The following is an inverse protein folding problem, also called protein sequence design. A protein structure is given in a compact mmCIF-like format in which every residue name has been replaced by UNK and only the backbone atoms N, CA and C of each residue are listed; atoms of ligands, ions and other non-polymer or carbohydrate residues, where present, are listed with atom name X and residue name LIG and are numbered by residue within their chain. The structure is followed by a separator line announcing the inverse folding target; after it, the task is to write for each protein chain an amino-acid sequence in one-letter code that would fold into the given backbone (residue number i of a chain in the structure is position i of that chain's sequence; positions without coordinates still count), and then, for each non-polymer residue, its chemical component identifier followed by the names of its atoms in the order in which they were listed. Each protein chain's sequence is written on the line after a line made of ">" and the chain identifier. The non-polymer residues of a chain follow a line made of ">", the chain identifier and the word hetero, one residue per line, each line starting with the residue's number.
data_IF_303111720203
#
_entry.id   IF_303111720203
#
_cell.length_a   1.000
_cell.length_b   1.000
_cell.length_c   1.000
_cell.angle_alpha   90.00
_cell.angle_beta   90.00
_cell.angle_gamma   90.00
#
_symmetry.space_group_name_H-M   'P 1'
#
loop_
_entity.id
_entity.type
_entity.pdbx_description
1 polymer ?
#
# COMPACT_ATOMS: atom_id res chain seq x y z
N UNK A 1 -11.47 -0.41 5.86
CA UNK A 1 -10.42 0.31 6.13
C UNK A 1 -11.12 1.59 5.02
N UNK A 2 -11.07 1.57 3.79
CA UNK A 2 -11.61 2.74 2.90
C UNK A 2 -13.44 2.58 2.84
N UNK A 3 -14.03 3.84 2.25
CA UNK A 3 -15.32 3.28 1.55
C UNK A 3 -15.37 2.23 0.99
N UNK A 4 -16.99 1.66 0.22
CA UNK A 4 -16.91 0.63 -0.41
C UNK A 4 -16.05 0.46 -1.61
N UNK A 5 -15.81 -0.64 -1.88
CA UNK A 5 -15.38 -1.05 -3.45
C UNK A 5 -15.96 -0.88 -4.39
N UNK A 6 -15.51 -0.31 -5.42
CA UNK A 6 -15.65 -0.07 -6.93
C UNK A 6 -16.56 -1.59 -7.64
N UNK A 7 -17.64 -1.34 -7.82
CA UNK A 7 -18.01 -2.98 -8.48
C UNK A 7 -19.47 -3.55 -7.63
N UNK A 8 -19.64 -2.94 -6.20
CA UNK A 8 -20.47 -3.18 -4.56
C UNK A 8 -21.40 -2.69 -4.82
N UNK A 9 -22.42 -2.88 -4.31
CA UNK A 9 -23.64 -1.84 -4.51
C UNK A 9 -24.17 -2.25 -3.26
N UNK A 10 -23.22 -1.71 -2.22
CA UNK A 10 -23.58 -1.60 -0.63
C UNK A 10 -24.32 -0.20 -0.25
N UNK A 11 -25.05 -0.20 0.10
CA UNK A 11 -25.57 1.26 0.78
C UNK A 11 -24.49 1.88 1.51
N UNK A 12 -24.15 3.13 1.00
CA UNK A 12 -23.06 4.04 1.65
C UNK A 12 -23.97 5.30 2.55
N UNK A 13 -24.88 5.00 2.57
CA UNK A 13 -25.76 6.40 3.72
C UNK A 13 -25.79 7.19 2.52
N UNK A 14 -25.97 7.33 1.50
CA UNK A 14 -26.16 7.87 0.36
C UNK A 14 -25.06 9.19 -0.11
N UNK A 15 -23.45 9.06 0.36
CA UNK A 15 -22.84 10.05 0.31
C UNK A 15 -22.38 9.55 -1.09
N UNK A 16 -21.79 10.66 -1.06
CA UNK A 16 -20.75 10.61 -2.91
C UNK A 16 -19.50 10.15 -2.59
N UNK A 17 -18.97 9.45 -4.09
CA UNK A 17 -18.20 8.71 -3.77
C UNK A 17 -17.99 7.15 -3.39
N UNK A 18 -17.01 6.40 -4.19
CA UNK A 18 -16.84 5.15 -3.29
C UNK A 18 -15.16 5.07 -2.87
N UNK A 19 -14.58 3.67 -2.54
CA UNK A 19 -13.04 3.60 -2.60
C UNK A 19 -12.29 4.33 -3.01
N UNK A 20 -11.57 5.06 -2.61
CA UNK A 20 -10.20 5.85 -3.31
C UNK A 20 -10.59 7.08 -3.97
N UNK A 21 -11.70 7.71 -3.95
CA UNK A 21 -12.78 8.77 -4.30
C UNK A 21 -11.87 9.70 -2.94
N UNK A 22 -11.93 11.20 -3.22
CA UNK A 22 -12.00 12.22 -1.75
C UNK A 22 -13.45 12.80 -1.48
N UNK A 23 -14.47 12.14 -2.01
CA UNK A 23 -15.78 12.62 -1.16
C UNK A 23 -16.11 11.54 -0.21
N UNK A 24 -17.03 12.00 0.78
CA UNK A 24 -16.79 11.60 2.03
C UNK A 24 -17.39 9.75 1.67
N UNK A 25 -18.16 9.30 0.51
CA UNK A 25 -18.17 8.15 0.37
C UNK A 25 -16.77 6.56 0.28
N UNK A 26 -15.72 7.58 -0.06
CA UNK A 26 -14.53 6.73 -0.25
C UNK A 26 -13.82 7.01 0.93
N UNK A 27 -14.04 7.72 1.71
CA UNK A 27 -13.22 7.42 3.21
C UNK A 27 -13.48 7.67 4.49
N UNK A 28 -15.14 7.99 4.52
CA UNK A 28 -15.86 8.49 5.92
C UNK A 28 -16.67 6.81 6.40
N UNK A 29 -16.36 6.12 6.78
CA UNK A 29 -16.51 4.85 7.68
C UNK A 29 -17.04 4.54 8.85
N UNK A 30 -17.93 3.82 8.66
CA UNK A 30 -18.41 3.81 10.67
C UNK A 30 -17.02 2.87 11.27
N UNK A 31 -16.73 3.78 13.11
CA UNK A 31 -16.13 3.29 13.73
C UNK A 31 -16.74 3.40 15.11
N UNK A 32 -16.29 2.21 15.71
CA UNK A 32 -17.30 2.13 16.72
C UNK A 32 -16.22 1.11 17.73
N UNK A 33 -16.59 2.40 19.22
CA UNK A 33 -14.95 1.44 20.05
C UNK A 33 -16.88 0.77 21.69
N UNK A 34 -15.87 -0.10 21.92
CA UNK A 34 -16.65 -0.93 23.02
C UNK A 34 -15.61 -1.62 24.01
N UNK A 35 -15.90 -1.11 25.48
CA UNK A 35 -14.91 -1.24 26.75
C UNK A 35 -15.78 -1.57 28.26
N UNK A 36 -15.95 -2.42 28.36
CA UNK A 36 -16.97 -2.32 29.40
C UNK A 36 -16.59 -2.04 30.42
N UNK A 37 -15.23 -2.23 31.10
CA UNK A 37 -14.28 -2.03 31.57
C UNK A 37 -14.54 -0.27 32.07
N UNK A 38 -14.41 0.03 31.01
CA UNK A 38 -14.06 1.66 30.91
C UNK A 38 -15.75 2.72 31.04
N UNK A 39 -16.88 1.46 31.40
CA UNK A 39 -17.40 2.25 31.03
C UNK A 39 -18.44 2.36 29.40
N UNK A 40 -17.89 1.75 28.43
CA UNK A 40 -18.48 2.08 27.47
C UNK A 40 -19.01 1.00 26.78
N UNK A 41 -20.12 0.45 27.23
CA UNK A 41 -20.93 -0.31 26.96
C UNK A 41 -22.52 -0.25 26.86
N UNK A 42 -22.81 1.27 26.63
CA UNK A 42 -24.15 1.77 26.52
C UNK A 42 -23.73 2.53 24.97
N UNK A 43 -25.44 2.87 24.32
CA UNK A 43 -25.07 3.51 23.13
C UNK A 43 -24.73 5.22 23.49
N UNK A 44 -23.73 5.46 22.81
CA UNK A 44 -22.98 6.25 22.76
C UNK A 44 -23.16 7.33 21.44
N UNK A 45 -23.13 8.34 21.25
CA UNK A 45 -22.85 8.71 19.80
C UNK A 45 -22.07 10.34 20.00
N UNK A 46 -21.09 10.32 19.20
CA UNK A 46 -20.16 11.48 19.18
C UNK A 46 -19.76 12.14 17.95
N UNK A 47 -20.49 13.37 16.91
CA UNK A 47 -20.88 14.06 16.02
C UNK A 47 -19.30 14.48 15.80
N UNK A 48 -18.54 14.90 15.90
CA UNK A 48 -17.46 15.21 16.36
C UNK A 48 -16.09 14.91 14.91
N UNK A 49 -15.89 15.64 14.61
CA UNK A 49 -14.90 15.30 13.15
C UNK A 49 -13.47 14.48 14.40
N UNK A 50 -13.00 13.12 13.76
CA UNK A 50 -12.29 12.22 13.63
C UNK A 50 -11.80 11.52 12.78
N UNK A 51 -10.18 11.00 12.54
CA UNK A 51 -9.26 10.60 11.42
C UNK A 51 -8.97 9.57 12.03
N UNK A 52 -8.21 8.67 11.44
CA UNK A 52 -7.58 7.25 11.00
C UNK A 52 -6.21 7.80 12.42
N UNK A 53 -5.47 8.74 12.01
CA UNK A 53 -4.69 9.67 12.93
C UNK A 53 -4.80 9.63 14.35
N UNK A 54 -5.84 9.64 14.79
CA UNK A 54 -6.14 10.09 16.15
C UNK A 54 -6.38 8.43 16.91
N UNK A 55 -6.11 7.63 16.09
CA UNK A 55 -6.14 6.07 16.55
C UNK A 55 -4.99 6.02 17.84
N UNK A 56 -3.73 6.25 17.12
CA UNK A 56 -2.58 5.86 18.04
C UNK A 56 -2.46 6.63 19.29
N UNK A 57 -2.61 8.32 19.07
CA UNK A 57 -2.59 8.64 20.05
C UNK A 57 -3.49 8.31 20.85
N UNK A 58 -4.66 7.93 20.86
CA UNK A 58 -5.75 7.75 21.71
C UNK A 58 -5.15 5.92 22.64
N UNK A 59 -4.98 5.57 21.92
CA UNK A 59 -4.35 4.27 22.09
C UNK A 59 -3.59 4.27 23.23
N UNK A 60 -2.45 4.81 23.01
CA UNK A 60 -1.32 5.10 23.96
C UNK A 60 -1.40 5.69 25.02
N UNK A 61 -2.64 6.74 25.00
CA UNK A 61 -2.93 7.33 26.49
C UNK A 61 -3.77 6.62 27.28
N UNK A 62 -4.79 5.75 27.15
CA UNK A 62 -5.40 4.48 27.20
C UNK A 62 -4.76 3.72 27.97
N UNK A 63 -4.11 3.14 27.38
CA UNK A 63 -2.37 2.44 28.22
C UNK A 63 -1.69 2.67 28.73
N UNK A 64 -1.74 4.33 29.33
CA UNK A 64 -1.18 4.64 30.39
C UNK A 64 0.52 5.08 29.50
N UNK A 65 0.47 5.00 28.17
CA UNK A 65 1.49 5.01 27.76
C UNK A 65 1.85 6.42 27.60
N UNK A 66 3.27 6.89 27.25
CA UNK A 66 3.73 8.18 26.75
C UNK A 66 4.30 8.43 25.47
N UNK A 67 3.85 9.83 25.12
CA UNK A 67 4.43 10.33 23.42
C UNK A 67 5.86 10.22 23.49
N UNK A 68 6.31 9.35 22.81
CA UNK A 68 7.54 9.84 22.41
C UNK A 68 7.75 11.20 22.02
N UNK A 69 9.18 11.67 22.87
CA UNK A 69 9.37 12.96 22.29
C UNK A 69 9.95 13.39 21.08
N UNK A 70 10.57 12.17 20.34
CA UNK A 70 10.80 12.27 18.95
C UNK A 70 9.73 12.51 17.85
N UNK A 71 8.64 12.02 18.07
CA UNK A 71 7.65 11.95 17.20
C UNK A 71 6.46 12.86 17.20
N UNK A 72 6.41 13.57 15.93
CA UNK A 72 5.14 14.63 15.60
C UNK A 72 3.94 13.35 15.80
N UNK A 73 3.26 14.28 16.13
CA UNK A 73 1.79 13.70 15.64
C UNK A 73 0.33 14.33 15.01
N UNK A 74 0.02 13.83 14.23
CA UNK A 74 -0.82 14.16 12.78
C UNK A 74 -2.37 14.37 14.00
N UNK A 75 -2.47 13.50 14.21
CA UNK A 75 -3.59 12.81 15.72
C UNK A 75 -3.64 13.69 16.85
N UNK A 76 -5.07 13.72 17.48
CA UNK A 76 -4.98 13.49 19.18
C UNK A 76 -5.57 12.89 19.80
N UNK A 77 -5.67 12.54 20.76
CA UNK A 77 -6.23 11.80 21.85
C UNK A 77 -7.86 12.39 21.21
N UNK A 78 -8.64 11.17 21.17
CA UNK A 78 -9.95 11.54 21.24
C UNK A 78 -10.25 10.14 22.16
N UNK A 79 -10.34 10.21 23.47
CA UNK A 79 -10.48 9.59 24.29
C UNK A 79 -12.32 10.07 24.62
N UNK A 80 -12.18 11.40 24.65
CA UNK A 80 -13.77 12.09 25.39
C UNK A 80 -14.45 12.14 24.20
N UNK A 81 -14.35 11.44 22.81
CA UNK A 81 -15.17 11.28 22.09
C UNK A 81 -16.17 10.06 22.58
N UNK A 82 -15.26 9.03 22.85
CA UNK A 82 -15.34 7.52 23.29
C UNK A 82 -16.03 7.40 24.63
N UNK A 83 -15.97 8.14 25.53
CA UNK A 83 -16.48 7.97 27.05
C UNK A 83 -17.90 8.66 26.99
N UNK A 84 -19.11 7.84 27.34
CA UNK A 84 -20.49 8.48 27.39
C UNK A 84 -20.03 9.59 28.81
N UNK A 85 -19.29 9.83 29.81
CA UNK A 85 -19.10 10.41 31.00
C UNK A 85 -18.70 11.98 30.78
N UNK A 86 -17.85 11.97 29.26
CA UNK A 86 -17.05 13.02 29.13
C UNK A 86 -17.53 13.89 27.99
N UNK A 87 -17.49 15.69 28.10
CA UNK A 87 -17.76 16.35 26.73
C UNK A 87 -16.39 15.94 26.42
N UNK A 88 -16.75 16.08 24.72
CA UNK A 88 -16.03 16.03 23.90
C UNK A 88 -15.11 17.54 23.37
N UNK A 89 -13.82 16.90 23.72
CA UNK A 89 -12.89 18.34 24.53
C UNK A 89 -12.03 18.60 23.71
N UNK A 90 -11.90 18.03 22.24
CA UNK A 90 -11.69 18.44 21.03
C UNK A 90 -11.76 19.94 19.80
N UNK A 91 -10.99 20.98 20.11
CA UNK A 91 -11.10 21.75 19.70
C UNK A 91 -11.61 21.72 18.19
N UNK A 92 -12.05 22.80 17.33
CA UNK A 92 -12.28 22.70 16.02
C UNK A 92 -10.76 22.70 15.19
N UNK A 93 -10.64 21.55 14.41
CA UNK A 93 -9.26 22.01 13.49
C UNK A 93 -9.61 20.91 12.27
N UNK A 94 -8.84 21.67 11.50
CA UNK A 94 -8.53 20.92 9.80
C UNK A 94 -8.11 19.01 9.66
N UNK A 95 -8.20 18.73 8.70
CA UNK A 95 -7.62 17.09 8.53
C UNK A 95 -7.96 16.87 7.04
N UNK A 96 -6.64 16.41 6.65
CA UNK A 96 -6.62 16.06 5.46
C UNK A 96 -6.53 14.69 4.94
N UNK A 97 -7.68 13.76 3.42
CA UNK A 97 -7.46 12.69 3.07
C UNK A 97 -7.05 13.34 1.69
N UNK A 98 -5.57 12.28 1.10
CA UNK A 98 -5.52 12.22 -0.48
C UNK A 98 -5.52 10.47 -0.64
N UNK A 99 -5.42 10.50 -2.10
CA UNK A 99 -5.06 9.44 -2.50
C UNK A 99 -4.22 9.61 -4.08
N UNK A 100 -3.03 9.39 -4.17
CA UNK A 100 -2.17 9.71 -5.04
C UNK A 100 -2.00 8.69 -6.07
N UNK A 101 -1.92 7.36 -5.65
CA UNK A 101 -1.78 6.16 -6.53
C UNK A 101 -0.78 6.19 -7.46
N UNK A 102 0.02 6.56 -7.25
CA UNK A 102 1.11 7.53 -8.07
C UNK A 102 2.49 7.50 -7.26
N UNK A 103 3.55 7.42 -7.71
CA UNK A 103 5.49 7.38 -7.74
C UNK A 103 5.40 8.87 -7.15
N UNK A 104 5.02 10.09 -7.79
CA UNK A 104 5.04 11.16 -7.64
C UNK A 104 3.97 12.45 -7.35
N UNK A 105 3.73 12.51 -6.34
CA UNK A 105 2.54 12.96 -5.54
C UNK A 105 1.84 14.61 -6.39
N UNK A 106 1.01 14.81 -6.67
CA UNK A 106 0.62 15.76 -7.54
C UNK A 106 -0.26 16.88 -6.48
N UNK A 107 0.20 18.03 -6.05
CA UNK A 107 -0.52 18.92 -5.54
C UNK A 107 -2.40 18.46 -5.44
N UNK A 108 -3.10 18.63 -4.70
CA UNK A 108 -4.65 18.82 -4.97
C UNK A 108 -5.11 17.95 -5.92
N UNK A 109 -4.66 16.52 -5.88
CA UNK A 109 -4.95 15.75 -6.65
C UNK A 109 -5.90 14.61 -5.50
N UNK A 110 -7.00 14.61 -6.07
CA UNK A 110 -7.99 13.52 -4.97
C UNK A 110 -7.93 13.98 -3.56
N UNK A 111 -7.96 14.89 -3.08
CA UNK A 111 -8.21 15.56 -1.94
C UNK A 111 -9.44 16.06 -1.88
N UNK A 112 -9.48 16.18 0.28
CA UNK A 112 -10.87 16.75 0.50
C UNK A 112 -9.94 17.36 1.91
N UNK A 113 -9.88 18.61 2.14
CA UNK A 113 -9.77 18.99 3.85
C UNK A 113 -11.17 19.27 4.09
N UNK A 114 -10.76 18.67 5.62
CA UNK A 114 -12.37 18.82 6.35
C UNK A 114 -12.10 19.57 7.56
N UNK A 115 -13.13 19.90 7.85
CA UNK A 115 -13.06 20.70 9.37
C UNK A 115 -14.85 20.11 9.51
N UNK A 116 -15.07 20.36 10.76
CA UNK A 116 -16.09 19.87 11.72
C UNK A 116 -17.53 20.08 10.40
N UNK A 117 -17.62 21.05 9.99
CA UNK A 117 -18.74 21.93 8.90
C UNK A 117 -18.52 21.29 7.16
N UNK A 118 -16.97 21.74 7.01
CA UNK A 118 -16.79 21.83 5.66
C UNK A 118 -16.07 21.03 5.20
N UNK A 119 -16.12 20.87 3.60
CA UNK A 119 -15.10 19.61 3.02
C UNK A 119 -14.57 20.99 1.37
N UNK A 120 -13.61 21.05 1.55
CA UNK A 120 -12.97 21.18 0.31
C UNK A 120 -12.38 20.36 -0.20
N UNK A 121 -12.80 20.13 -1.72
CA UNK A 121 -12.80 18.80 -2.28
C UNK A 121 -11.85 19.24 -3.37
N UNK A 122 -10.51 19.06 -3.66
CA UNK A 122 -9.09 19.32 -4.79
C UNK A 122 -9.13 21.29 -4.71
N UNK A 123 -9.14 21.62 -3.76
CA UNK A 123 -8.97 22.97 -3.62
C UNK A 123 -10.16 23.55 -4.54
N UNK A 124 -11.46 23.54 -4.92
CA UNK A 124 -12.07 23.70 -5.68
C UNK A 124 -13.71 23.66 -5.20
N UNK A 125 -13.79 22.65 -5.06
CA UNK A 125 -15.52 22.20 -4.62
C UNK A 125 -15.17 22.28 -3.08
N UNK A 126 -16.96 23.66 -2.07
CA UNK A 126 -16.87 23.47 -1.02
C UNK A 126 -18.37 23.12 -0.11
N UNK A 127 -18.25 22.14 0.68
CA UNK A 127 -19.65 21.45 0.80
C UNK A 127 -20.12 21.72 2.43
N UNK A 128 -21.28 22.18 2.64
CA UNK A 128 -21.73 22.08 4.17
C UNK A 128 -22.12 20.66 4.57
N UNK A 129 -21.85 19.87 5.13
CA UNK A 129 -22.04 18.53 5.30
C UNK A 129 -22.74 18.32 6.37
N UNK A 130 -22.79 19.46 7.14
CA UNK A 130 -24.24 19.03 8.23
C UNK A 130 -25.45 19.29 7.57
N UNK A 131 -25.82 20.08 6.55
CA UNK A 131 -26.59 20.40 5.38
C UNK A 131 -26.83 19.73 3.68
N UNK A 132 -25.76 19.38 3.64
CA UNK A 132 -25.49 18.73 2.54
C UNK A 132 -24.52 16.97 2.91
N UNK A 133 -24.91 16.20 3.19
CA UNK A 133 -24.07 14.89 3.92
C UNK A 133 -23.54 14.40 1.89
N UNK A 134 -24.70 14.76 0.47
CA UNK A 134 -24.67 13.96 -0.57
C UNK A 134 -23.60 14.51 -1.03
N UNK A 135 -22.87 16.14 -0.64
CA UNK A 135 -21.82 16.98 -1.31
C UNK A 135 -22.68 16.96 -2.67
N UNK A 136 -23.99 17.60 -2.67
CA UNK A 136 -24.62 17.74 -4.08
C UNK A 136 -24.64 19.37 -4.78
N UNK A 137 -24.20 20.40 -3.60
CA UNK A 137 -24.63 21.42 -3.53
C UNK A 137 -22.90 22.33 -3.67
N UNK A 138 -22.01 22.36 -4.58
CA UNK A 138 -20.80 23.06 -4.21
C UNK A 138 -21.31 24.77 -3.75
N UNK A 139 -21.06 25.27 -3.09
CA UNK A 139 -20.94 26.09 -2.34
C UNK A 139 -19.77 27.42 -2.33
N UNK A 140 -18.57 26.94 -3.21
CA UNK A 140 -17.35 27.69 -2.88
C UNK A 140 -17.74 29.18 -3.59
N UNK A 141 -18.13 29.56 -4.17
CA UNK A 141 -18.52 30.95 -4.89
C UNK A 141 -18.72 31.36 -4.10
N UNK A 142 -19.82 31.12 -2.86
CA UNK A 142 -20.94 32.02 -1.58
C UNK A 142 -19.84 32.05 -0.56
N UNK A 143 -18.81 31.06 -0.23
CA UNK A 143 -17.74 31.31 0.55
C UNK A 143 -16.73 31.53 0.50
N UNK A 144 -16.19 32.31 -0.18
CA UNK A 144 -14.68 32.50 -0.64
C UNK A 144 -13.71 32.44 0.25
N UNK A 145 -13.61 33.42 1.59
CA UNK A 145 -12.58 33.30 2.59
C UNK A 145 -12.90 32.02 3.84
N UNK A 146 -13.75 31.64 3.34
CA UNK A 146 -13.63 29.58 4.03
C UNK A 146 -12.81 28.88 2.96
N UNK A 147 -12.82 29.10 1.56
CA UNK A 147 -12.25 27.94 0.63
C UNK A 147 -10.60 29.09 0.95
N UNK A 148 -10.26 30.02 1.43
CA UNK A 148 -8.78 30.65 1.15
C UNK A 148 -8.47 30.24 2.52
N UNK A 149 -9.22 29.96 3.94
CA UNK A 149 -8.65 29.51 4.79
C UNK A 149 -8.33 28.17 4.48
N UNK A 150 -9.34 27.51 4.04
CA UNK A 150 -8.91 25.94 3.64
C UNK A 150 -8.00 25.27 3.03
N UNK A 151 -7.78 26.62 1.92
CA UNK A 151 -6.47 25.96 0.94
C UNK A 151 -5.26 26.56 1.48
N UNK A 152 -5.21 27.53 2.49
CA UNK A 152 -3.76 27.96 3.41
C UNK A 152 -3.70 26.85 4.22
N UNK A 153 -4.54 26.59 4.92
CA UNK A 153 -4.46 25.32 5.86
C UNK A 153 -3.55 23.48 4.67
N UNK A 154 -3.94 23.61 3.76
CA UNK A 154 -3.49 22.72 2.96
C UNK A 154 -2.15 22.63 2.32
N UNK A 155 -1.90 23.94 1.73
CA UNK A 155 -0.80 24.87 1.18
C UNK A 155 0.49 24.29 2.81
N UNK A 156 0.18 24.53 3.56
CA UNK A 156 1.06 24.23 4.95
C UNK A 156 1.18 22.74 5.16
N UNK A 157 0.31 22.06 4.75
CA UNK A 157 0.10 20.81 4.90
C UNK A 157 1.26 20.27 3.99
N UNK A 158 1.09 20.35 2.69
CA UNK A 158 1.98 20.67 1.38
C UNK A 158 3.31 20.47 1.83
N UNK A 159 3.70 21.70 2.05
CA UNK A 159 4.84 22.09 2.11
C UNK A 159 5.54 21.37 3.18
N UNK A 160 4.80 20.84 4.38
CA UNK A 160 5.84 20.34 5.12
C UNK A 160 5.72 18.68 4.84
N UNK A 161 4.98 17.99 4.27
CA UNK A 161 5.19 16.82 2.86
C UNK A 161 6.24 16.36 2.32
N UNK A 162 6.13 17.94 1.35
CA UNK A 162 6.95 17.71 0.39
C UNK A 162 8.61 17.52 -0.06
N UNK A 163 9.30 18.07 0.85
CA UNK A 163 10.53 17.49 1.39
C UNK A 163 10.67 16.16 1.35
N UNK A 164 9.34 15.26 1.73
CA UNK A 164 9.34 13.71 1.72
C UNK A 164 9.07 13.03 0.89
N UNK A 165 8.67 13.53 -0.16
CA UNK A 165 7.91 12.79 -1.35
C UNK A 165 9.50 12.21 -2.35
N UNK A 166 10.55 12.79 -2.68
CA UNK A 166 11.97 11.60 -2.86
C UNK A 166 12.43 11.43 -2.10
N UNK A 167 12.32 11.02 -1.06
CA UNK A 167 12.37 9.60 -0.11
C UNK A 167 12.35 8.11 -0.39
N UNK A 168 12.90 7.68 -0.98
CA UNK A 168 12.57 6.20 -1.27
C UNK A 168 12.34 5.45 -0.05
N UNK A 169 10.99 4.75 0.28
CA UNK A 169 10.96 4.23 1.47
C UNK A 169 11.38 2.68 1.08
N UNK A 170 12.79 2.19 1.87
CA UNK A 170 13.47 1.44 2.05
C UNK A 170 12.99 0.28 2.80
N UNK A 171 13.34 -1.09 1.93
CA UNK A 171 13.39 -2.86 2.90
C UNK A 171 14.37 -2.53 3.69
N UNK A 172 14.99 -2.62 4.92
CA UNK A 172 16.05 -3.01 5.73
C UNK A 172 16.38 -4.36 5.84
N UNK A 173 17.59 -4.76 5.22
CA UNK A 173 18.12 -5.98 5.26
C UNK A 173 19.23 -5.74 6.24
N UNK A 174 19.22 -6.88 7.05
CA UNK A 174 20.55 -7.41 8.24
C UNK A 174 20.73 -6.59 9.15
N UNK A 175 19.13 -6.04 9.59
CA UNK A 175 19.19 -5.95 10.62
C UNK A 175 18.54 -6.73 11.74
N UNK A 176 19.74 -6.92 13.14
CA UNK A 176 19.38 -7.67 14.25
C UNK A 176 17.40 -8.26 14.67
N UNK A 177 16.89 -7.27 14.76
CA UNK A 177 15.56 -8.03 15.25
C UNK A 177 14.68 -8.37 13.71
N UNK A 178 15.71 -8.34 12.19
CA UNK A 178 14.76 -8.92 11.18
C UNK A 178 16.09 -9.77 10.45
N UNK A 179 16.65 -10.35 10.94
CA UNK A 179 17.60 -10.94 9.99
C UNK A 179 17.04 -11.46 8.47
N UNK A 180 15.54 -12.14 8.72
CA UNK A 180 15.33 -12.64 7.34
C UNK A 180 14.03 -11.17 7.02
N UNK A 181 14.39 -11.74 5.73
CA UNK A 181 13.19 -10.48 5.04
C UNK A 181 12.74 -11.24 3.96
N UNK A 182 11.15 -11.32 3.92
CA UNK A 182 10.89 -11.58 2.66
C UNK A 182 10.00 -10.20 1.59
N UNK A 183 10.59 -10.39 0.58
CA UNK A 183 10.23 -9.55 -0.28
C UNK A 183 9.26 -10.06 -1.36
N UNK A 184 8.32 -9.23 -1.27
CA UNK A 184 7.02 -9.24 -2.81
C UNK A 184 7.08 -8.49 -3.70
N UNK A 185 6.48 -8.82 -4.83
CA UNK A 185 6.60 -8.27 -5.99
C UNK A 185 5.43 -6.71 -6.31
N UNK A 186 4.69 -7.13 -4.73
CA UNK A 186 3.97 -5.87 -4.44
C UNK A 186 4.58 -4.45 -3.96
N UNK A 187 5.85 -5.05 -3.22
CA UNK A 187 6.82 -3.85 -3.10
C UNK A 187 7.69 -3.01 -4.34
N UNK A 188 7.76 -3.91 -4.95
CA UNK A 188 8.11 -3.19 -6.34
C UNK A 188 7.87 -1.59 -6.95
N UNK A 189 9.13 -0.74 -6.98
CA UNK A 189 8.65 0.61 -7.70
C UNK A 189 9.08 0.33 -8.47
N UNK A 190 8.63 0.85 -10.14
CA UNK A 190 8.60 1.21 -11.00
C UNK A 190 7.34 0.98 -11.81
N UNK A 191 7.59 0.28 -12.70
CA UNK A 191 5.81 -0.65 -13.70
C UNK A 191 5.28 -1.16 -12.61
N UNK A 192 3.92 -1.65 -13.25
CA UNK A 192 2.81 -2.16 -12.28
C UNK A 192 3.32 -3.61 -12.13
N UNK A 193 3.52 -4.05 -10.69
CA UNK A 193 3.65 -5.56 -9.94
C UNK A 193 2.43 -6.17 -10.06
N UNK A 194 2.33 -7.39 -10.05
CA UNK A 194 1.47 -8.46 -10.02
C UNK A 194 0.83 -7.69 -8.65
N UNK A 195 -0.34 -7.79 -8.34
CA UNK A 195 -0.87 -6.92 -6.85
C UNK A 195 -1.02 -8.34 -6.57
N UNK A 196 -1.70 -9.38 -6.80
CA UNK A 196 -2.37 -10.30 -6.07
C UNK A 196 -1.89 -11.68 -6.38
N UNK A 197 -2.48 -13.22 -5.36
CA UNK A 197 -1.99 -13.97 -6.33
C UNK A 197 -2.48 -14.68 -7.37
N UNK A 198 -4.04 -14.36 -8.23
CA UNK A 198 -4.54 -14.17 -9.23
C UNK A 198 -3.39 -14.04 -10.46
N UNK A 199 -2.89 -13.25 -9.70
CA UNK A 199 -1.81 -12.57 -11.15
C UNK A 199 -0.58 -13.07 -11.35
N UNK A 200 -0.26 -13.51 -10.31
CA UNK A 200 1.31 -14.29 -9.68
C UNK A 200 1.05 -15.69 -10.61
N UNK A 201 -0.17 -16.60 -10.01
CA UNK A 201 -0.60 -17.66 -10.71
C UNK A 201 -0.66 -17.52 -12.09
N UNK A 202 -1.43 -16.34 -12.91
CA UNK A 202 -1.25 -16.22 -14.15
C UNK A 202 -0.03 -15.88 -15.43
N UNK A 203 1.18 -16.02 -14.10
CA UNK A 203 2.06 -15.82 -14.77
C UNK A 203 2.14 -13.76 -15.60
N UNK A 204 1.90 -12.97 -15.06
CA UNK A 204 1.86 -11.60 -15.02
C UNK A 204 3.26 -11.05 -15.29
N UNK A 205 3.59 -10.74 -16.07
CA UNK A 205 4.94 -9.84 -16.68
C UNK A 205 5.65 -11.19 -17.92
N UNK A 206 5.20 -12.62 -17.97
CA UNK A 206 5.44 -13.18 -19.10
C UNK A 206 4.57 -13.12 -20.01
N UNK A 207 3.35 -13.34 -19.76
CA UNK A 207 2.10 -13.54 -20.65
C UNK A 207 1.97 -12.23 -21.65
N UNK A 208 1.61 -12.57 -22.66
CA UNK A 208 1.35 -11.43 -23.81
C UNK A 208 0.09 -10.56 -23.16
N UNK A 209 -0.12 -9.22 -23.36
CA UNK A 209 -1.61 -8.73 -22.37
C UNK A 209 -2.19 -9.09 -23.13
N UNK A 210 -3.85 -9.35 -22.66
CA UNK A 210 -4.97 -9.96 -23.26
C UNK A 210 -4.87 -9.09 -24.75
N UNK A 211 -5.89 -10.05 -25.61
CA UNK A 211 -6.47 -9.28 -27.10
C UNK A 211 -7.54 -8.15 -27.00
N UNK A 212 -7.51 -7.70 -25.90
CA UNK A 212 -8.02 -6.17 -26.07
C UNK A 212 -7.50 -4.99 -26.47
N UNK A 213 -5.71 -5.52 -26.13
CA UNK A 213 -5.05 -4.57 -26.32
C UNK A 213 -3.91 -5.35 -27.54
N UNK A 214 -4.51 -5.58 -28.37
CA UNK A 214 -3.58 -6.30 -29.07
C UNK A 214 -2.91 -5.87 -30.62
N UNK A 215 -2.95 -4.04 -30.76
CA UNK A 215 -2.48 -3.34 -31.45
C UNK A 215 -0.73 -2.72 -31.45
N UNK A 216 -0.46 -3.11 -30.38
CA UNK A 216 1.00 -2.87 -30.07
C UNK A 216 1.72 -3.53 -29.54
N UNK A 217 3.17 -4.19 -30.24
CA UNK A 217 4.07 -4.12 -29.56
C UNK A 217 4.88 -5.70 -29.55
N UNK A 218 5.50 -6.31 -30.42
CA UNK A 218 6.07 -7.17 -30.28
C UNK A 218 7.34 -6.92 -29.88
N UNK A 219 7.61 -5.84 -29.52
CA UNK A 219 8.78 -4.88 -28.93
C UNK A 219 8.61 -4.36 -27.32
N UNK A 220 7.42 -4.50 -26.68
CA UNK A 220 7.81 -4.22 -25.58
C UNK A 220 8.34 -4.45 -24.50
N UNK A 221 8.97 -3.90 -23.50
CA UNK A 221 10.02 -4.22 -22.53
C UNK A 221 9.11 -5.70 -21.88
N UNK A 222 10.36 -6.28 -21.52
CA UNK A 222 9.76 -7.65 -20.54
C UNK A 222 9.71 -6.55 -19.03
N UNK A 223 8.99 -7.20 -18.36
CA UNK A 223 8.89 -7.00 -16.52
C UNK A 223 9.89 -6.87 -15.77
N UNK A 224 11.08 -7.76 -16.32
CA UNK A 224 12.06 -7.55 -15.57
C UNK A 224 13.00 -6.04 -16.26
N UNK A 225 12.86 -5.63 -17.52
CA UNK A 225 13.20 -4.30 -18.28
C UNK A 225 12.35 -3.28 -18.04
N UNK A 226 11.34 -3.32 -17.48
CA UNK A 226 10.61 -2.18 -16.92
C UNK A 226 10.73 -1.16 -16.15
N UNK A 227 12.04 -1.62 -15.22
CA UNK A 227 13.13 -1.51 -14.29
C UNK A 227 12.11 -1.37 -12.83
N UNK A 228 11.86 -2.45 -12.87
CA UNK A 228 10.88 -3.03 -11.30
C UNK A 228 11.90 -3.22 -10.46
N UNK A 229 11.99 -2.84 -9.34
CA UNK A 229 13.02 -3.40 -7.91
C UNK A 229 12.64 -2.96 -6.84
N UNK A 230 12.97 -4.10 -5.74
CA UNK A 230 12.86 -3.38 -4.63
C UNK A 230 13.83 -2.59 -4.10
N UNK A 231 13.48 -1.17 -2.87
CA UNK A 231 14.45 -0.08 -2.58
C UNK A 231 14.84 -0.81 -1.59
N UNK A 232 16.22 -1.23 -1.29
CA UNK A 232 16.17 -2.25 0.25
C UNK A 232 17.59 -1.38 0.67
N UNK A 233 17.63 -1.35 1.89
CA UNK A 233 19.13 -0.48 2.95
C UNK A 233 19.54 -1.32 3.59
N UNK A 234 20.48 -1.78 3.03
CA UNK A 234 21.64 -2.70 4.14
C UNK A 234 21.66 -1.95 5.30
N UNK A 235 21.78 -2.59 6.12
CA UNK A 235 22.54 -2.14 7.36
C UNK A 235 23.81 -2.48 7.71
N UNK A 236 24.19 -4.22 7.48
CA UNK A 236 25.39 -4.02 8.13
C UNK A 236 25.98 -5.03 6.87
N UNK A 237 27.60 -4.67 6.63
CA UNK A 237 28.20 -5.76 5.96
C UNK A 237 28.27 -6.87 5.87
N UNK A 238 27.70 -7.50 5.43
CA UNK A 238 28.65 -9.18 5.11
C UNK A 238 27.58 -10.04 3.86
N UNK A 239 27.80 -11.03 3.92
CA UNK A 239 27.43 -12.21 2.74
C UNK A 239 25.98 -12.18 2.81
N UNK A 240 25.08 -11.69 2.29
CA UNK A 240 23.43 -12.28 2.04
C UNK A 240 23.36 -13.02 1.33
N UNK A 241 22.20 -13.81 1.80
CA UNK A 241 21.67 -15.13 0.61
C UNK A 241 20.35 -14.97 0.50
N UNK A 242 19.91 -14.78 -1.10
CA UNK A 242 18.69 -14.32 -1.43
C UNK A 242 18.58 -15.77 -2.23
N UNK A 243 17.14 -15.95 -1.62
CA UNK A 243 16.00 -17.28 -2.41
C UNK A 243 15.18 -16.40 -3.48
N UNK A 244 15.19 -16.47 -4.61
CA UNK A 244 14.96 -16.05 -5.44
C UNK A 244 13.31 -17.33 -5.65
N UNK A 245 12.10 -16.74 -5.74
CA UNK A 245 11.12 -17.59 -5.80
C UNK A 245 10.22 -16.90 -6.93
N UNK A 246 9.68 -17.52 -7.35
CA UNK A 246 7.98 -17.32 -8.32
C UNK A 246 7.12 -17.51 -7.26
N UNK A 247 6.87 -18.62 -6.13
CA UNK A 247 5.87 -18.85 -5.41
C UNK A 247 6.24 -18.55 -4.16
N UNK A 248 5.13 -18.31 -3.23
CA UNK A 248 5.58 -17.75 -1.91
C UNK A 248 6.50 -19.07 -1.35
N UNK A 249 6.69 -19.23 0.01
CA UNK A 249 7.38 -20.10 0.94
C UNK A 249 6.63 -21.03 1.21
N UNK A 250 5.26 -21.09 1.82
CA UNK A 250 4.26 -21.67 1.78
C UNK A 250 3.91 -22.80 0.51
N UNK A 251 3.55 -22.33 -0.62
CA UNK A 251 3.29 -22.92 -1.38
C UNK A 251 4.61 -24.46 -1.78
N UNK A 252 5.72 -24.12 -1.78
CA UNK A 252 6.64 -24.23 -2.61
C UNK A 252 6.69 -25.14 -3.44
N UNK A 253 6.38 -24.51 -4.78
CA UNK A 253 6.20 -25.52 -5.95
C UNK A 253 7.40 -24.65 -7.03
N UNK A 254 7.90 -25.68 -7.73
CA UNK A 254 9.01 -25.48 -8.82
C UNK A 254 8.83 -24.01 -9.65
N UNK A 255 9.90 -23.01 -9.70
CA UNK A 255 9.72 -21.58 -10.00
C UNK A 255 9.50 -22.05 -11.20
N UNK A 256 9.18 -22.82 -12.36
CA UNK A 256 9.13 -23.22 -13.98
C UNK A 256 7.37 -23.69 -13.75
N UNK A 257 6.98 -24.57 -12.86
CA UNK A 257 5.86 -25.06 -12.76
C UNK A 257 4.40 -24.35 -12.94
N UNK A 258 3.73 -24.67 -13.42
CA UNK A 258 2.18 -24.33 -12.80
C UNK A 258 1.47 -24.92 -11.98
N UNK A 259 0.54 -24.22 -11.17
CA UNK A 259 -0.42 -25.25 -9.97
C UNK A 259 -1.84 -25.28 -11.01
N UNK A 260 -2.12 -26.63 -9.93
CA UNK A 260 -3.69 -26.85 -10.26
C UNK A 260 -4.65 -26.05 -9.82
N UNK A 261 -5.36 -26.11 -10.27
CA UNK A 261 -6.87 -25.33 -9.97
C UNK A 261 -7.23 -26.06 -8.25
N UNK A 262 -6.98 -25.35 -7.27
CA UNK A 262 -7.79 -25.71 -5.87
C UNK A 262 -9.04 -25.60 -5.81
N UNK A 263 -9.44 -26.83 -4.40
CA UNK A 263 -10.77 -27.00 -4.38
C UNK A 263 -11.45 -25.24 -4.24
N UNK A 264 -12.90 -25.20 -4.57
CA UNK A 264 -13.74 -24.22 -4.71
C UNK A 264 -13.89 -24.16 -3.37
N UNK A 265 -14.11 -22.38 -3.38
CA UNK A 265 -14.18 -21.86 -2.22
C UNK A 265 -15.52 -21.32 -1.70
N UNK A 266 -16.31 -21.29 -0.77
CA UNK A 266 -18.16 -20.75 -0.48
C UNK A 266 -17.15 -19.29 -0.81
N UNK A 267 -18.00 -18.42 -1.29
CA UNK A 267 -18.49 -17.36 -1.97
C UNK A 267 -19.32 -16.88 -3.47
N UNK A 268 -19.07 -15.11 -3.28
CA UNK A 268 -20.39 -14.80 -4.18
C UNK A 268 -19.43 -14.73 -5.88
N UNK A 269 -18.31 -14.90 -5.47
CA UNK A 269 -17.55 -14.86 -6.49
C UNK A 269 -16.37 -16.18 -6.64
N UNK A 270 -16.20 -16.66 -7.91
CA UNK A 270 -15.08 -17.91 -7.70
C UNK A 270 -13.92 -17.12 -7.49
N UNK A 271 -12.91 -17.93 -6.38
CA UNK A 271 -12.08 -17.62 -5.76
C UNK A 271 -10.54 -17.78 -6.64
N UNK A 272 -9.76 -17.01 -6.73
CA UNK A 272 -8.42 -17.57 -7.77
C UNK A 272 -7.96 -18.35 -8.09
N UNK A 273 -7.87 -18.89 -6.81
CA UNK A 273 -7.02 -20.53 -6.65
C UNK A 273 -7.97 -21.72 -7.53
N UNK A 274 -9.55 -21.20 -7.48
CA UNK A 274 -10.11 -22.15 -8.78
C UNK A 274 -9.79 -22.01 -9.95
N UNK A 275 -8.96 -21.47 -10.35
CA UNK A 275 -8.18 -21.27 -11.35
C UNK A 275 -7.10 -21.94 -11.71
N UNK A 276 -6.57 -22.69 -13.10
CA UNK A 276 -5.19 -23.35 -12.34
C UNK A 276 -4.13 -22.10 -13.35
N UNK A 277 -3.15 -22.15 -12.43
CA UNK A 277 -1.83 -21.25 -12.98
C UNK A 277 -1.38 -21.85 -13.96
N UNK A 278 -0.43 -20.73 -14.86
CA UNK A 278 0.47 -21.27 -15.81
C UNK A 278 2.14 -21.37 -15.66
N UNK A 279 2.83 -22.55 -16.20
CA UNK A 279 3.89 -22.27 -16.25
C UNK A 279 4.43 -21.02 -16.58
N UNK A 280 5.60 -21.15 -16.29
CA UNK A 280 6.87 -19.58 -16.55
C UNK A 280 8.05 -21.12 -17.37
N UNK A 281 8.69 -21.33 -18.65
CA UNK A 281 9.74 -22.18 -18.93
C UNK A 281 11.33 -21.38 -18.37
N UNK A 282 11.39 -21.64 -17.23
CA UNK A 282 12.53 -20.39 -16.66
C UNK A 282 13.62 -21.40 -17.01
N UNK A 283 14.57 -20.82 -17.15
CA UNK A 283 16.26 -21.90 -17.23
C UNK A 283 17.41 -21.57 -16.47
N UNK A 284 17.58 -20.14 -16.02
CA UNK A 284 18.22 -19.58 -15.11
C UNK A 284 17.63 -18.14 -14.46
N UNK A 285 18.41 -18.12 -13.43
CA UNK A 285 17.68 -17.13 -12.22
C UNK A 285 19.19 -16.06 -12.68
N UNK A 286 19.24 -14.48 -12.22
CA UNK A 286 19.83 -13.78 -11.68
C UNK A 286 19.61 -12.63 -10.74
N UNK A 287 20.49 -12.49 -10.36
CA UNK A 287 20.64 -11.15 -9.21
C UNK A 287 21.17 -9.99 -10.01
N UNK A 288 20.17 -9.15 -9.99
CA UNK A 288 20.56 -7.83 -10.20
C UNK A 288 20.30 -6.43 -8.99
N UNK A 289 22.12 -6.00 -9.30
CA UNK A 289 21.98 -4.85 -8.14
C UNK A 289 22.29 -3.43 -8.92
N UNK A 290 21.19 -2.45 -8.66
CA UNK A 290 21.59 -1.30 -9.15
C UNK A 290 22.06 -1.14 -10.76
N UNK A 291 20.90 -1.86 -11.52
CA UNK A 291 21.25 -2.38 -12.88
C UNK A 291 21.94 -3.49 -13.31
N UNK A 292 22.99 -3.62 -12.29
CA UNK A 292 24.28 -4.42 -12.64
C UNK A 292 23.72 -6.12 -12.48
N UNK A 293 24.08 -7.06 -13.38
CA UNK A 293 23.44 -8.48 -12.89
C UNK A 293 24.87 -8.69 -12.52
N UNK A 294 25.00 -8.83 -11.19
CA UNK A 294 25.66 -9.49 -10.13
C UNK A 294 26.08 -11.22 -10.22
N UNK A 295 25.37 -11.81 -10.27
CA UNK A 295 25.19 -13.30 -10.10
C UNK A 295 24.11 -14.11 -11.02
N UNK A 296 24.14 -14.93 -11.81
CA UNK A 296 23.34 -15.77 -12.28
C UNK A 296 23.65 -17.37 -11.92
N UNK A 297 22.47 -18.42 -11.93
CA UNK A 297 22.36 -19.88 -11.68
C UNK A 297 21.48 -20.47 -12.62
N UNK A 298 21.99 -21.64 -13.08
CA UNK A 298 20.94 -22.41 -13.74
C UNK A 298 19.52 -22.98 -12.76
N UNK A 299 18.69 -23.00 -13.81
CA UNK A 299 17.13 -23.41 -12.97
C UNK A 299 16.99 -24.98 -13.11
N UNK A 300 16.96 -25.65 -12.27
CA UNK A 300 16.34 -27.13 -12.70
C UNK A 300 15.16 -27.31 -12.15
N UNK A 301 14.02 -28.09 -12.86
CA UNK A 301 12.51 -28.69 -13.13
C UNK A 301 12.17 -28.26 -11.84
N UNK A 302 12.72 -29.07 -11.14
CA UNK A 302 12.68 -29.60 -9.56
C UNK A 302 12.27 -27.61 -8.58
N UNK A 303 13.61 -27.04 -8.80
CA UNK A 303 13.62 -26.13 -8.55
C UNK A 303 12.71 -25.08 -7.55
N UNK A 304 12.36 -25.32 -6.25
CA UNK A 304 11.39 -24.76 -5.88
C UNK A 304 11.66 -23.29 -5.42
N UNK A 305 13.12 -22.83 -5.87
CA UNK A 305 13.52 -21.17 -5.36
C UNK A 305 15.64 -21.64 -5.55
N UNK A 306 15.67 -20.13 -5.82
CA UNK A 306 17.40 -20.44 -6.57
C UNK A 306 18.10 -19.59 -5.34
N UNK A 307 19.02 -20.00 -4.84
CA UNK A 307 19.47 -19.65 -3.96
C UNK A 307 20.86 -18.84 -4.40
N UNK A 308 21.28 -18.02 -3.86
CA UNK A 308 22.57 -16.97 -4.81
C UNK A 308 23.40 -16.21 -3.28
N UNK A 309 24.41 -16.23 -3.38
CA UNK A 309 25.07 -15.36 -1.75
C UNK A 309 25.95 -14.33 -2.99
N UNK A 310 25.54 -13.06 -2.44
CA UNK A 310 26.48 -11.65 -2.27
C UNK A 310 27.17 -11.09 -1.23
N UNK A 311 28.31 -10.50 -1.20
CA UNK A 311 28.95 -9.65 -0.31
C UNK A 311 28.33 -8.52 -0.29
N UNK A 312 27.91 -7.53 0.82
CA UNK A 312 26.74 -6.29 0.44
C UNK A 312 27.82 -5.39 1.54
N UNK A 313 27.95 -3.96 1.01
CA UNK A 313 28.08 -2.94 2.40
C UNK A 313 26.71 -2.46 2.70
N UNK A 314 27.52 -1.39 3.79
CA UNK A 314 25.59 -0.54 4.21
C UNK A 314 25.67 0.38 3.38
N UNK A 315 24.36 0.40 2.74
CA UNK A 315 24.06 1.38 2.09
C UNK A 315 22.88 1.00 1.07
N UNK A 316 22.34 2.00 0.12
CA UNK A 316 21.11 1.85 -0.46
C UNK A 316 21.49 1.08 -2.10
N UNK A 317 20.55 0.15 -2.18
CA UNK A 317 20.67 -0.75 -3.32
C UNK A 317 18.76 -0.88 -3.87
N UNK A 318 19.29 -0.70 -5.40
CA UNK A 318 17.77 -0.86 -6.24
C UNK A 318 18.35 -2.70 -6.63
N UNK A 319 17.49 -3.65 -5.85
CA UNK A 319 17.33 -5.05 -5.88
C UNK A 319 16.65 -5.13 -6.86
N UNK A 320 16.34 -6.15 -7.88
CA UNK A 320 16.40 -6.70 -8.92
C UNK A 320 16.20 -8.25 -9.81
N UNK A 321 16.38 -8.96 -8.84
CA UNK A 321 16.70 -10.51 -9.06
C UNK A 321 15.10 -10.91 -10.18
N UNK A 322 15.59 -11.78 -11.34
CA UNK A 322 15.03 -11.85 -12.23
C UNK A 322 15.11 -13.67 -12.23
N UNK A 323 13.84 -13.84 -13.61
CA UNK A 323 14.10 -15.14 -14.33
C UNK A 323 14.29 -15.03 -15.54
N UNK A 324 14.91 -15.85 -16.16
CA UNK A 324 15.43 -16.13 -18.05
C UNK A 324 14.33 -17.08 -18.07
N UNK A 325 13.68 -17.29 -19.20
CA UNK A 325 12.89 -18.29 -19.78
C UNK A 325 13.59 -18.52 -20.87
N UNK A 326 13.22 -19.90 -21.56
CA UNK A 326 13.51 -20.55 -22.30
C UNK A 326 13.25 -19.90 -23.71
N UNK A 327 12.15 -19.12 -23.70
CA UNK A 327 11.73 -18.13 -25.23
C UNK A 327 13.21 -16.66 -25.01
N UNK A 328 14.08 -16.78 -24.25
CA UNK A 328 14.70 -15.36 -23.63
C UNK A 328 14.16 -14.12 -23.08
N UNK A 329 12.90 -14.38 -22.53
CA UNK A 329 12.41 -13.27 -21.97
C UNK A 329 12.70 -12.98 -20.46
N UNK A 330 12.91 -12.14 -19.73
CA UNK A 330 13.18 -12.35 -18.67
C UNK A 330 11.70 -11.67 -17.63
N UNK A 331 11.37 -12.35 -16.54
CA UNK A 331 10.78 -11.96 -15.41
C UNK A 331 10.94 -11.86 -14.08
N UNK A 332 10.65 -10.39 -13.54
CA UNK A 332 11.29 -11.04 -11.60
C UNK A 332 10.50 -11.64 -10.78
N UNK A 333 11.63 -11.91 -10.72
CA UNK A 333 11.03 -12.73 -9.12
C UNK A 333 10.33 -11.82 -7.88
N UNK A 334 9.35 -13.18 -7.91
CA UNK A 334 7.67 -12.75 -7.35
C UNK A 334 7.55 -12.42 -6.28
N UNK A 335 9.24 -13.45 -5.01
CA UNK A 335 9.75 -13.09 -4.18
C UNK A 335 10.76 -13.53 -3.90
N UNK A 336 11.27 -12.75 -3.09
CA UNK A 336 12.59 -12.81 -2.53
C UNK A 336 13.13 -12.95 -1.14
N UNK A 337 13.38 -14.23 -0.54
CA UNK A 337 13.50 -14.27 0.87
C UNK A 337 15.50 -13.93 1.01
N UNK A 338 15.01 -12.64 1.59
CA UNK A 338 16.79 -12.61 2.05
C UNK A 338 16.87 -12.81 3.59
N UNK A 339 18.36 -13.20 3.52
CA UNK A 339 18.62 -13.75 5.03
C UNK A 339 19.85 -12.88 5.12
N UNK A 340 20.23 -11.73 6.28
CA UNK A 340 21.25 -11.21 6.32
C UNK A 340 22.20 -12.29 6.83
N UNK A 341 23.69 -11.83 6.70
CA UNK A 341 25.06 -12.30 7.27
C UNK A 341 24.38 -12.70 9.09
N UNK A 342 24.54 -14.53 8.95
CA UNK A 342 24.75 -14.70 10.71
C UNK A 342 25.56 -14.03 11.19
N UNK A 343 25.04 -13.57 12.07
CA UNK A 343 25.79 -12.72 13.34
C UNK A 343 26.72 -13.67 13.92
N UNK A 344 28.35 -13.82 14.28
CA UNK A 344 28.86 -14.74 14.97
C UNK A 344 28.22 -14.28 16.61
#
# INVERSE_FOLDING_TARGET
>A
DNGTATGSEIFNAGMRGKKGSEYDGGHRVPFIAHWPAAGWNTKHQCDRLCHAVDVVPTVVGLAGGKKPQSLRWDGVSIETFLDPSKEPAVADRMLVTDSQRIRDPIKWRKTAVMSQQWRLVNGEQLFEIKKDPGQTKDVATAHPQQVKKMKGFYDSWWDELEPTFLQTTEIYLGAREAPRVTLTCHDWIGGYPPWNQQMVRAAMGYRPKSSRRKKQEENEPSQADMGNFWAVKVMEPGTYTFDLRRWPTEVNKPVASSLPAGAAVPGASKAFRETPGEAIPVVSAGLRINGDVKVTALVTNDSAGVQMSLALQPGSYELAPFFQAEDGKQVGAYYCIVTGPTQP
#
